data_IF_370787177127
#
_entry.id   IF_370787177127
#
_cell.length_a   1.000
_cell.length_b   1.000
_cell.length_c   1.000
_cell.angle_alpha   90.00
_cell.angle_beta   90.00
_cell.angle_gamma   90.00
#
_symmetry.space_group_name_H-M   'P 1'
#
loop_
_entity.id
_entity.type
_entity.pdbx_description
1 polymer ?
#
# COMPACT_ATOMS: atom_id res chain seq x y z
N UNK A 1 3.35 20.10 -9.52
CA UNK A 1 1.83 19.26 -9.25
C UNK A 1 2.20 18.81 -8.31
N UNK A 2 2.22 18.54 -6.76
CA UNK A 2 2.38 17.51 -6.05
C UNK A 2 1.97 16.28 -6.02
N UNK A 3 3.14 15.07 -6.07
CA UNK A 3 2.14 13.87 -6.37
C UNK A 3 3.07 13.48 -5.54
N UNK A 4 2.38 12.31 -4.59
CA UNK A 4 2.92 11.52 -3.64
C UNK A 4 3.56 9.89 -4.05
N UNK A 5 4.05 9.33 -3.85
CA UNK A 5 4.19 7.56 -3.89
C UNK A 5 4.50 6.98 -2.65
N UNK A 6 3.78 5.97 -1.64
CA UNK A 6 3.82 5.48 -1.21
C UNK A 6 4.21 3.74 -1.74
N UNK A 7 5.51 3.28 -1.48
CA UNK A 7 5.60 2.16 -1.55
C UNK A 7 5.79 1.22 -0.43
N UNK A 8 4.80 -0.07 -0.63
CA UNK A 8 4.70 -0.91 0.60
C UNK A 8 5.39 -2.41 0.38
N UNK A 9 6.71 -2.79 1.15
CA UNK A 9 6.88 -3.73 0.63
C UNK A 9 6.11 -5.04 2.05
N UNK A 10 5.65 -6.22 1.34
CA UNK A 10 4.93 -7.22 2.05
C UNK A 10 5.88 -8.72 1.88
N UNK A 11 5.47 -9.44 3.15
CA UNK A 11 5.68 -10.63 3.13
C UNK A 11 4.78 -11.15 4.12
N UNK A 12 4.23 -12.30 3.24
CA UNK A 12 3.10 -13.29 3.64
C UNK A 12 3.35 -14.27 4.48
N UNK A 13 4.19 -15.15 5.29
CA UNK A 13 4.48 -16.38 5.29
C UNK A 13 3.27 -17.09 5.50
N UNK A 14 2.04 -16.70 5.88
CA UNK A 14 0.95 -17.49 5.67
C UNK A 14 0.27 -18.04 4.84
N UNK A 15 0.60 -17.38 3.35
CA UNK A 15 0.04 -17.22 2.15
C UNK A 15 0.51 -18.90 1.59
N UNK A 16 -0.61 -19.64 1.12
CA UNK A 16 -0.48 -20.66 0.64
C UNK A 16 -0.52 -21.09 -1.09
N UNK A 17 -1.12 -19.57 -1.21
CA UNK A 17 -1.63 -19.72 -2.93
C UNK A 17 -2.14 -18.28 -3.50
N UNK A 18 -1.84 -18.00 -4.30
CA UNK A 18 -2.48 -16.43 -5.20
C UNK A 18 -3.66 -16.20 -4.59
N UNK A 19 -4.70 -17.10 -4.27
CA UNK A 19 -6.44 -17.01 -3.88
C UNK A 19 -6.17 -16.04 -2.63
N UNK A 20 -4.96 -17.01 -1.54
CA UNK A 20 -5.18 -16.07 -0.14
C UNK A 20 -4.01 -15.09 -0.36
N UNK A 21 -3.44 -14.84 -0.94
CA UNK A 21 -2.31 -13.64 -1.37
C UNK A 21 -3.52 -12.40 -1.57
N UNK A 22 -4.25 -12.72 -2.80
CA UNK A 22 -5.05 -12.10 -3.44
C UNK A 22 -6.37 -11.31 -2.64
N UNK A 23 -6.75 -12.26 -1.56
CA UNK A 23 -7.78 -12.23 -0.35
C UNK A 23 -7.39 -11.01 0.39
N UNK A 24 -6.10 -10.87 0.79
CA UNK A 24 -5.04 -9.98 1.51
C UNK A 24 -5.37 -8.72 1.25
N UNK A 25 -5.07 -8.68 -0.22
CA UNK A 25 -4.58 -7.54 -0.81
C UNK A 25 -5.31 -7.09 -1.58
N UNK A 26 -6.45 -7.68 -1.58
CA UNK A 26 -8.27 -7.19 -2.18
C UNK A 26 -8.76 -6.14 -0.51
N UNK A 27 -8.64 -7.13 0.38
CA UNK A 27 -9.22 -6.40 1.59
C UNK A 27 -8.47 -5.01 1.89
N UNK A 28 -6.66 -5.10 1.58
CA UNK A 28 -6.36 -3.70 1.91
C UNK A 28 -6.58 -2.98 0.87
N UNK A 29 -6.49 -2.99 -0.57
CA UNK A 29 -6.71 -2.10 -1.19
C UNK A 29 -8.01 -1.09 -0.92
N UNK A 30 -9.37 -2.29 -0.51
CA UNK A 30 -10.93 -1.73 -0.05
C UNK A 30 -10.86 -1.16 0.79
N UNK A 31 -10.13 -1.31 1.43
CA UNK A 31 -10.21 -0.34 3.01
C UNK A 31 -10.04 0.51 3.04
N UNK A 32 -8.84 0.83 2.36
CA UNK A 32 -7.94 2.13 2.21
C UNK A 32 -8.39 2.74 0.86
N UNK A 33 -9.02 2.00 0.32
CA UNK A 33 -9.76 2.86 -1.07
C UNK A 33 -11.25 3.87 -0.33
N UNK A 34 -11.68 3.16 0.48
CA UNK A 34 -12.96 3.59 1.28
C UNK A 34 -12.65 4.67 1.91
N UNK A 35 -11.11 5.36 2.93
CA UNK A 35 -10.87 6.19 3.44
C UNK A 35 -10.46 6.83 2.90
N UNK A 36 -9.18 7.07 2.04
CA UNK A 36 -8.93 7.66 1.26
C UNK A 36 -8.88 7.97 -0.46
N UNK A 37 -8.13 9.17 -0.84
CA UNK A 37 -8.67 9.35 -2.07
C UNK A 37 -7.26 9.24 -2.60
N UNK A 38 -7.03 7.55 -2.92
CA UNK A 38 -5.73 7.68 -3.78
C UNK A 38 -6.02 6.06 -4.75
N UNK A 39 -5.36 6.25 -5.90
CA UNK A 39 -4.84 5.06 -6.72
C UNK A 39 -3.84 3.93 -5.68
N UNK A 40 -4.24 2.71 -5.72
CA UNK A 40 -3.23 1.80 -5.13
C UNK A 40 -3.30 0.39 -6.18
N UNK A 41 -2.40 -0.03 -6.07
CA UNK A 41 -1.75 -0.90 -7.25
C UNK A 41 -0.93 -2.29 -6.78
N UNK A 42 -0.68 -3.74 -6.71
CA UNK A 42 0.29 -4.27 -6.43
C UNK A 42 1.10 -3.87 -7.87
N UNK A 43 2.36 -3.76 -7.88
CA UNK A 43 3.35 -3.66 -8.69
C UNK A 43 4.50 -4.48 -9.17
N UNK A 44 4.55 -5.62 -8.19
CA UNK A 44 5.64 -6.58 -8.28
C UNK A 44 5.22 -8.09 -7.59
N UNK A 45 5.84 -9.08 -8.29
CA UNK A 45 5.66 -10.36 -7.08
C UNK A 45 4.22 -10.80 -7.35
N UNK A 46 3.36 -10.77 -8.88
CA UNK A 46 2.39 -10.89 -8.76
C UNK A 46 1.92 -12.39 -8.89
N UNK A 47 2.90 -13.25 -9.18
CA UNK A 47 3.15 -14.62 -8.92
C UNK A 47 3.41 -15.77 -7.98
N UNK A 48 4.07 -14.79 -7.09
CA UNK A 48 4.69 -14.95 -6.23
C UNK A 48 3.29 -15.15 -4.43
N UNK A 49 3.62 -15.93 -3.88
CA UNK A 49 2.58 -16.07 -2.94
C UNK A 49 2.59 -15.51 -1.75
N UNK A 50 4.27 -14.98 -1.78
CA UNK A 50 4.13 -14.54 -0.39
C UNK A 50 5.14 -13.33 0.28
N UNK A 51 5.16 -12.94 -1.13
CA UNK A 51 5.30 -10.94 -1.41
C UNK A 51 4.89 -10.51 -2.05
N UNK A 52 4.82 -9.54 -1.46
CA UNK A 52 4.21 -8.50 -3.01
C UNK A 52 4.66 -7.28 -2.21
N UNK A 53 4.77 -6.18 -3.58
CA UNK A 53 5.19 -4.90 -3.49
C UNK A 53 3.95 -3.82 -3.87
N UNK A 54 3.40 -3.22 -3.37
CA UNK A 54 2.36 -2.51 -3.38
C UNK A 54 2.78 -0.65 -3.73
N UNK A 55 2.17 -0.33 -4.51
CA UNK A 55 1.94 1.26 -5.01
C UNK A 55 0.98 2.02 -4.75
N UNK A 56 0.70 3.07 -3.66
CA UNK A 56 -0.11 4.01 -3.34
C UNK A 56 0.08 5.48 -4.29
N UNK A 57 -0.55 6.05 -5.10
CA UNK A 57 -0.20 7.58 -5.20
C UNK A 57 -1.66 8.53 -4.53
N UNK A 58 -1.38 9.22 -4.60
CA UNK A 58 -2.55 10.50 -3.81
C UNK A 58 -1.18 12.30 -4.59
N UNK A 59 -2.54 12.63 -5.05
CA UNK A 59 -1.67 13.90 -5.15
C UNK A 59 -2.83 15.04 -4.48
N UNK A 60 -2.21 16.38 -4.68
CA UNK A 60 -3.25 17.62 -4.58
C UNK A 60 -2.43 18.81 -4.87
N UNK A 61 -3.03 19.85 -4.33
CA UNK A 61 -2.74 21.47 -4.36
C UNK A 61 -1.45 21.77 -3.51
N UNK A 62 -1.16 20.70 -2.72
CA UNK A 62 -0.01 21.59 -1.61
C UNK A 62 0.74 19.84 -1.35
N UNK A 63 2.19 20.05 -1.38
CA UNK A 63 3.14 18.88 -1.49
C UNK A 63 2.79 18.63 0.61
N UNK A 64 2.82 19.24 1.53
CA UNK A 64 2.33 19.42 2.74
C UNK A 64 1.19 18.04 2.68
N UNK A 65 0.57 18.43 2.20
CA UNK A 65 -0.92 17.98 2.53
C UNK A 65 -0.62 16.72 1.59
N UNK A 66 0.01 16.28 0.51
CA UNK A 66 0.18 15.05 -0.24
C UNK A 66 1.15 14.21 0.83
N UNK A 67 2.04 14.98 1.02
CA UNK A 67 2.94 14.21 2.59
C UNK A 67 2.11 13.81 3.79
N UNK A 68 1.36 14.71 4.63
CA UNK A 68 0.32 13.99 5.89
C UNK A 68 -0.74 13.32 5.22
N UNK A 69 -0.82 13.21 4.09
CA UNK A 69 -2.42 12.15 3.92
C UNK A 69 -1.29 10.64 3.48
N UNK A 70 -0.49 10.59 2.77
CA UNK A 70 0.38 9.33 2.69
C UNK A 70 1.26 8.88 4.07
N UNK A 71 1.03 9.83 5.27
CA UNK A 71 1.53 9.15 6.54
C UNK A 71 0.37 8.88 7.34
N UNK A 72 -0.80 9.38 6.46
CA UNK A 72 -1.97 8.53 7.39
C UNK A 72 -2.66 7.20 6.77
N UNK A 73 -2.17 7.12 5.55
CA UNK A 73 -2.60 5.65 4.93
C UNK A 73 -1.49 4.45 5.35
N UNK A 74 -0.22 5.36 5.35
CA UNK A 74 1.10 3.99 6.11
C UNK A 74 0.53 3.83 7.76
N UNK A 75 -0.10 4.13 8.37
CA UNK A 75 -0.42 3.99 9.60
C UNK A 75 -1.48 3.48 9.31
N UNK A 76 -2.38 3.69 8.50
CA UNK A 76 -3.79 2.70 8.38
C UNK A 76 -3.55 1.22 7.72
N UNK A 77 -2.17 1.43 7.20
CA UNK A 77 -1.73 -0.25 6.20
C UNK A 77 -1.01 -0.71 7.54
N UNK A 78 -0.54 -0.09 7.96
CA UNK A 78 -0.11 -0.90 9.27
C UNK A 78 -0.37 -1.59 10.17
N UNK A 79 -2.12 -0.53 10.82
CA UNK A 79 -2.85 -1.30 11.53
C UNK A 79 -3.28 -2.73 11.03
N UNK A 80 -3.80 -2.26 9.61
CA UNK A 80 -4.28 -3.85 9.19
C UNK A 80 -3.37 -4.79 8.82
N UNK A 81 -1.92 -4.56 8.33
CA UNK A 81 -1.32 -5.49 7.93
C UNK A 81 -0.37 -6.14 9.11
N UNK A 82 -0.56 -5.03 10.16
CA UNK A 82 0.67 -5.38 11.39
C UNK A 82 2.50 -6.06 10.55
N UNK A 83 2.61 -7.13 11.29
CA UNK A 83 4.05 -8.14 10.75
C UNK A 83 3.83 -8.06 9.48
N UNK A 84 3.24 -8.29 8.33
CA UNK A 84 2.78 -8.24 7.11
C UNK A 84 3.93 -7.24 6.38
N UNK A 85 3.79 -6.16 7.08
CA UNK A 85 4.47 -4.55 5.94
C UNK A 85 5.89 -4.87 6.77
N UNK A 86 6.40 -5.40 6.21
CA UNK A 86 8.20 -5.46 6.38
C UNK A 86 8.69 -4.02 6.23
N UNK A 87 8.44 -3.02 5.02
CA UNK A 87 9.15 -2.05 4.66
C UNK A 87 8.52 -1.24 3.82
N UNK A 88 8.65 0.08 3.90
CA UNK A 88 7.91 0.85 3.14
C UNK A 88 9.16 2.20 2.73
N UNK A 89 8.75 3.05 1.39
CA UNK A 89 9.48 4.05 1.26
C UNK A 89 8.34 5.18 0.85
N UNK A 90 8.74 6.69 0.62
CA UNK A 90 8.03 7.44 0.24
C UNK A 90 8.58 8.62 -0.59
N UNK A 91 8.23 9.03 -1.80
CA UNK A 91 8.70 9.83 -2.66
C UNK A 91 7.84 10.61 -3.52
N UNK A 92 8.57 11.87 -3.73
CA UNK A 92 7.42 12.52 -4.60
C UNK A 92 7.79 12.61 -6.10
N UNK A 93 6.92 12.98 -6.79
CA UNK A 93 7.44 13.13 -8.25
C UNK A 93 6.83 14.10 -8.75
#
# INVERSE_FOLDING_TARGET
>A
MPVGLLMLELRLPDAHSLKDKRQILRSLKDRLRRKFNIAIAELDFHDVWQSSTIGIVTLSNAEQHVEESLQHVLREAERILGPILIDHSTDFL
#
